data_IF_912423904208
#
_entry.id   IF_912423904208
#
_cell.length_a   1.000
_cell.length_b   1.000
_cell.length_c   1.000
_cell.angle_alpha   90.00
_cell.angle_beta   90.00
_cell.angle_gamma   90.00
#
_symmetry.space_group_name_H-M   'P 1'
#
loop_
_entity.id
_entity.type
_entity.pdbx_description
1 polymer ?
#
# COMPACT_ATOMS: atom_id res chain seq x y z
N UNK A 1 -1.57 -18.68 -11.88
CA UNK A 1 -0.52 -17.86 -11.48
C UNK A 1 -1.07 -16.42 -11.50
N UNK A 2 -1.47 -15.82 -10.29
CA UNK A 2 -1.64 -14.14 -10.98
C UNK A 2 -0.17 -13.69 -10.91
N UNK A 3 0.19 -12.72 -11.62
CA UNK A 3 1.39 -12.31 -11.39
C UNK A 3 1.29 -11.09 -10.49
N UNK A 4 2.50 -10.68 -9.83
CA UNK A 4 2.68 -9.84 -9.16
C UNK A 4 2.30 -8.33 -9.29
N UNK A 5 2.38 -8.08 -10.56
CA UNK A 5 2.17 -7.01 -11.37
C UNK A 5 0.31 -6.68 -11.39
N UNK A 6 -0.48 -7.61 -11.50
CA UNK A 6 -1.72 -7.81 -10.93
C UNK A 6 -2.67 -7.58 -9.55
N UNK A 7 -1.63 -7.87 -8.10
CA UNK A 7 -1.38 -7.24 -7.51
C UNK A 7 -1.84 -5.46 -6.93
N UNK A 8 -0.98 -5.36 -8.01
CA UNK A 8 -0.49 -4.18 -7.65
C UNK A 8 -1.53 -2.60 -8.54
N UNK A 9 -2.49 -3.69 -9.45
CA UNK A 9 -3.03 -2.54 -10.52
C UNK A 9 -4.19 -2.03 -9.73
N UNK A 10 -5.32 -0.99 -9.30
CA UNK A 10 -6.27 -0.92 -8.66
C UNK A 10 -6.92 0.23 -9.85
N UNK A 11 -8.16 -0.83 -9.65
CA UNK A 11 -9.12 0.12 -10.40
C UNK A 11 -10.24 1.37 -10.20
N UNK A 12 -9.82 2.27 -10.70
CA UNK A 12 -10.52 3.81 -9.73
C UNK A 12 -10.85 4.46 -10.47
N UNK A 13 -11.98 5.15 -10.55
CA UNK A 13 -13.11 5.91 -11.25
C UNK A 13 -12.67 6.83 -12.12
N UNK A 14 -11.60 7.12 -12.20
CA UNK A 14 -10.72 8.16 -13.33
C UNK A 14 -9.79 6.59 -14.02
N UNK A 15 -9.68 5.53 -13.89
CA UNK A 15 -8.68 4.38 -14.95
C UNK A 15 -7.98 3.55 -13.89
N UNK A 16 -6.87 2.81 -14.39
CA UNK A 16 -5.94 2.41 -13.97
C UNK A 16 -4.86 2.50 -12.96
N UNK A 17 -4.95 2.85 -11.69
CA UNK A 17 -3.72 3.37 -10.67
C UNK A 17 -2.56 2.49 -10.70
N UNK A 18 -1.24 2.92 -10.87
CA UNK A 18 -0.23 2.25 -11.07
C UNK A 18 0.29 2.46 -9.73
N UNK A 19 0.41 1.56 -8.57
CA UNK A 19 1.15 2.08 -7.60
C UNK A 19 2.61 1.23 -7.60
N UNK A 20 3.35 2.54 -7.29
CA UNK A 20 4.57 2.03 -7.11
C UNK A 20 4.80 1.69 -5.84
N UNK A 21 5.47 -0.12 -5.53
CA UNK A 21 5.57 -0.46 -4.39
C UNK A 21 7.06 0.01 -3.76
N UNK A 22 6.99 0.34 -2.36
CA UNK A 22 8.74 0.30 -1.74
C UNK A 22 8.46 -0.56 -0.53
N UNK A 23 9.61 -0.78 -0.52
CA UNK A 23 9.53 -2.00 0.98
C UNK A 23 11.16 -1.71 1.51
N UNK A 24 10.83 -1.46 3.14
CA UNK A 24 12.24 -0.99 3.50
C UNK A 24 12.35 -2.25 4.65
N UNK A 25 12.68 -2.72 4.92
CA UNK A 25 12.91 -3.89 5.88
C UNK A 25 14.02 -3.61 6.57
N UNK A 26 13.67 -3.60 8.24
CA UNK A 26 14.45 -3.65 9.36
C UNK A 26 14.33 -4.82 10.18
N UNK A 27 15.28 -5.16 10.91
CA UNK A 27 15.27 -5.72 12.26
C UNK A 27 14.25 -5.74 13.20
N UNK A 28 13.83 -4.21 13.48
CA UNK A 28 12.90 -3.56 13.87
C UNK A 28 11.72 -3.14 13.52
N UNK A 29 11.62 -2.88 12.13
CA UNK A 29 10.81 -2.69 11.45
C UNK A 29 10.53 -2.94 10.17
N UNK A 30 9.57 -3.38 9.59
CA UNK A 30 8.94 -3.42 8.60
C UNK A 30 8.00 -2.86 7.84
N UNK A 31 8.09 -1.72 6.70
CA UNK A 31 7.49 -1.12 6.37
C UNK A 31 7.15 -0.97 4.89
N UNK A 32 6.15 -1.27 4.64
CA UNK A 32 5.77 -1.04 3.15
C UNK A 32 4.97 0.06 2.45
N UNK A 33 5.49 0.95 1.64
CA UNK A 33 5.11 1.90 0.93
C UNK A 33 4.45 1.87 -0.66
N UNK A 34 3.10 2.42 -0.89
CA UNK A 34 2.30 2.54 -2.12
C UNK A 34 2.26 4.12 -2.45
N UNK A 35 3.12 4.45 -3.67
CA UNK A 35 2.78 5.68 -4.17
C UNK A 35 1.87 5.65 -5.31
N UNK A 36 0.76 6.12 -5.43
CA UNK A 36 -0.01 6.22 -6.42
C UNK A 36 0.29 7.15 -7.57
N UNK A 37 0.43 7.37 -8.69
CA UNK A 37 0.80 8.14 -9.49
C UNK A 37 -0.77 7.80 -10.59
N UNK A 38 -0.99 9.36 -11.08
CA UNK A 38 -2.05 8.91 -12.05
C UNK A 38 -1.65 8.17 -13.43
N UNK A 39 -2.01 7.73 -14.26
CA UNK A 39 -1.33 7.13 -15.52
C UNK A 39 -1.07 7.70 -16.46
N UNK A 40 -0.73 8.48 -17.46
CA UNK A 40 -0.57 9.44 -18.08
C UNK A 40 -0.16 8.77 -19.18
N UNK A 41 -1.38 9.19 -20.61
CA UNK A 41 -1.55 9.48 -21.61
C UNK A 41 0.32 9.60 -22.21
N UNK A 42 0.24 8.98 -23.21
CA UNK A 42 1.91 8.89 -24.25
C UNK A 42 2.24 10.37 -24.33
N UNK A 43 1.22 11.49 -24.23
CA UNK A 43 2.23 12.62 -25.23
C UNK A 43 2.42 13.66 -23.24
N UNK A 44 1.88 13.38 -22.61
CA UNK A 44 2.08 13.82 -21.26
C UNK A 44 3.33 13.92 -20.47
N UNK A 45 4.48 14.43 -20.14
CA UNK A 45 5.38 14.45 -19.06
C UNK A 45 4.46 14.30 -17.44
N UNK A 46 5.04 13.61 -16.85
CA UNK A 46 3.96 12.70 -16.23
C UNK A 46 4.09 13.21 -14.63
N UNK A 47 2.87 13.62 -13.80
CA UNK A 47 2.77 13.96 -12.50
C UNK A 47 3.61 13.28 -11.82
N UNK A 48 3.75 14.29 -10.10
CA UNK A 48 3.82 13.74 -9.02
C UNK A 48 2.75 12.62 -8.54
N UNK A 49 3.30 11.78 -7.72
CA UNK A 49 2.63 10.76 -6.39
C UNK A 49 1.40 11.40 -5.99
N UNK A 50 -0.01 11.28 -6.76
CA UNK A 50 -0.95 11.93 -6.12
C UNK A 50 -1.21 11.71 -4.28
N UNK A 51 -0.73 10.58 -4.06
CA UNK A 51 -1.02 10.48 -2.58
C UNK A 51 0.03 8.73 -2.75
N UNK A 52 0.69 9.07 -1.60
CA UNK A 52 0.90 7.70 -0.84
C UNK A 52 0.60 6.65 0.43
N UNK A 53 0.63 5.95 0.40
CA UNK A 53 0.27 4.88 2.28
C UNK A 53 1.64 4.52 2.22
N UNK A 54 1.81 4.10 3.23
CA UNK A 54 2.53 3.50 4.41
C UNK A 54 1.96 2.60 5.47
N UNK A 55 2.32 1.28 5.33
CA UNK A 55 2.13 0.36 6.51
C UNK A 55 2.99 0.03 7.24
N UNK A 56 3.58 -0.23 8.38
CA UNK A 56 4.79 -0.42 9.46
C UNK A 56 4.45 -1.33 10.55
N UNK A 57 4.82 -2.17 10.30
CA UNK A 57 5.21 -3.64 11.52
C UNK A 57 6.21 -3.38 12.54
N UNK A 58 5.91 -3.82 13.61
CA UNK A 58 7.00 -4.06 14.37
C UNK A 58 6.87 -6.11 15.15
N UNK A 59 7.63 -6.61 14.20
CA UNK A 59 7.49 -8.30 14.61
C UNK A 59 7.67 -8.22 16.44
N UNK A 60 8.24 -7.82 17.01
CA UNK A 60 8.38 -7.95 18.39
C UNK A 60 7.16 -7.32 19.36
N UNK A 61 6.17 -6.17 18.84
CA UNK A 61 5.23 -5.98 19.52
C UNK A 61 3.78 -6.57 18.71
N UNK A 62 4.36 -7.50 17.79
CA UNK A 62 3.39 -7.38 16.61
C UNK A 62 1.83 -7.92 17.11
N UNK A 63 1.19 -7.20 17.10
CA UNK A 63 -0.39 -7.26 17.72
C UNK A 63 -1.17 -6.01 16.81
N UNK A 64 -0.21 -5.09 15.94
CA UNK A 64 -0.64 -3.56 15.40
C UNK A 64 0.26 -3.64 14.08
N UNK A 65 -0.58 -2.86 13.09
CA UNK A 65 0.26 -1.98 11.61
C UNK A 65 -0.04 -1.05 11.94
N UNK A 66 0.82 -0.13 11.94
CA UNK A 66 0.59 1.45 11.35
C UNK A 66 0.21 1.67 10.04
N UNK A 67 -0.81 2.19 9.56
CA UNK A 67 -1.06 3.13 8.34
C UNK A 67 -0.72 4.55 8.35
N UNK A 68 -0.14 5.12 7.58
CA UNK A 68 -0.09 6.55 7.24
C UNK A 68 -0.90 6.54 5.95
N UNK A 69 -1.72 7.55 5.67
CA UNK A 69 -2.41 7.56 4.15
C UNK A 69 -1.65 9.55 4.21
N UNK A 70 -1.16 9.86 3.22
CA UNK A 70 -0.99 11.18 2.65
C UNK A 70 -2.18 12.43 2.25
N UNK A 71 -3.14 11.34 1.95
CA UNK A 71 -4.25 12.21 1.80
C UNK A 71 -5.07 12.07 3.39
N UNK A 72 -4.94 11.43 3.99
CA UNK A 72 -5.60 11.50 5.79
C UNK A 72 -4.81 11.94 6.56
N UNK A 73 -5.07 13.41 7.55
CA UNK A 73 -4.37 14.17 8.52
C UNK A 73 -4.53 12.94 9.61
N UNK A 74 -4.37 11.82 9.54
CA UNK A 74 -4.47 11.12 10.95
C UNK A 74 -3.54 10.09 10.42
N UNK A 75 -2.60 9.56 11.37
CA UNK A 75 -2.01 8.21 11.39
C UNK A 75 -3.07 6.88 12.36
N UNK A 76 -3.25 5.93 11.00
CA UNK A 76 -4.45 5.18 11.89
C UNK A 76 -3.90 3.30 12.34
N UNK A 77 -4.45 3.25 13.20
CA UNK A 77 -3.55 1.28 13.82
C UNK A 77 -4.49 0.98 13.50
N UNK A 78 -4.34 -0.36 12.76
CA UNK A 78 -4.67 -1.58 12.16
C UNK A 78 -4.60 -2.98 13.34
N UNK A 79 -5.63 -3.04 13.96
CA UNK A 79 -5.03 -4.57 14.77
C UNK A 79 -4.66 -5.46 13.85
N UNK A 80 -3.71 -6.48 14.25
CA UNK A 80 -3.31 -7.59 13.09
C UNK A 80 -2.88 -8.28 13.70
N UNK A 81 -3.17 -9.69 13.79
CA UNK A 81 -2.17 -11.04 14.01
C UNK A 81 -0.54 -11.12 13.71
N UNK A 82 -0.12 -11.94 14.39
CA UNK A 82 1.38 -11.63 14.22
C UNK A 82 1.81 -12.24 12.68
N UNK A 83 2.83 -11.62 11.66
CA UNK A 83 3.10 -11.93 10.64
C UNK A 83 4.08 -13.25 10.75
N UNK A 84 3.55 -14.11 10.09
CA UNK A 84 5.12 -15.44 10.38
C UNK A 84 6.17 -15.05 9.08
N UNK A 85 6.05 -14.26 8.18
CA UNK A 85 7.50 -13.74 7.55
C UNK A 85 7.42 -12.23 7.15
N UNK A 86 8.35 -11.91 6.15
CA UNK A 86 8.20 -10.37 5.69
C UNK A 86 6.98 -10.34 4.61
N UNK A 87 7.29 -11.54 3.61
CA UNK A 87 6.58 -11.62 3.08
C UNK A 87 5.31 -12.10 2.88
N UNK A 88 4.86 -12.43 4.01
CA UNK A 88 3.40 -12.64 4.23
C UNK A 88 2.65 -11.27 4.70
N UNK A 89 3.30 -10.57 5.58
CA UNK A 89 3.38 -9.03 5.97
C UNK A 89 3.30 -8.45 4.35
N UNK A 90 4.00 -7.92 3.58
CA UNK A 90 3.82 -7.47 2.18
C UNK A 90 2.64 -7.88 1.11
N UNK A 91 2.40 -9.13 0.81
CA UNK A 91 1.18 -9.74 0.83
C UNK A 91 0.00 -8.99 1.54
N UNK A 92 -0.07 -9.40 2.71
CA UNK A 92 -0.99 -8.21 3.65
C UNK A 92 -1.25 -7.14 3.21
N UNK A 93 -0.45 -6.47 3.27
CA UNK A 93 -0.31 -5.01 2.93
C UNK A 93 -0.87 -4.43 1.42
N UNK A 94 -0.80 -5.64 0.44
CA UNK A 94 -0.87 -5.06 -0.77
C UNK A 94 -2.44 -5.49 -0.64
N UNK A 95 -3.03 -6.64 -0.20
CA UNK A 95 -4.42 -6.79 0.31
C UNK A 95 -5.56 -6.19 1.14
N UNK A 96 -4.74 -5.39 1.71
CA UNK A 96 -5.36 -4.28 2.93
C UNK A 96 -5.98 -3.39 1.89
N UNK A 97 -4.74 -2.91 1.40
CA UNK A 97 -4.91 -1.49 0.34
C UNK A 97 -5.84 -1.67 -0.57
N UNK A 98 -5.77 -2.45 -1.57
CA UNK A 98 -6.71 -3.01 -2.41
C UNK A 98 -8.09 -2.53 -2.25
N UNK A 99 -8.56 -3.77 -0.65
CA UNK A 99 -10.09 -3.28 -0.50
C UNK A 99 -10.41 -1.87 0.40
N UNK A 100 -9.38 -1.18 1.18
CA UNK A 100 -9.07 0.29 1.65
C UNK A 100 -9.72 0.81 0.41
N UNK A 101 -8.76 1.15 -0.81
CA UNK A 101 -9.56 1.87 -2.29
C UNK A 101 -10.78 1.24 -2.33
N UNK A 102 -11.07 -0.06 -2.55
CA UNK A 102 -12.02 -0.43 -3.38
C UNK A 102 -13.42 -0.12 -2.30
N UNK A 103 -13.47 0.09 -1.30
CA UNK A 103 -14.62 0.43 -0.18
C UNK A 103 -14.47 1.73 -0.76
N UNK A 104 -13.26 2.66 -0.97
CA UNK A 104 -14.11 4.18 -1.23
C UNK A 104 -14.53 4.69 -2.77
N UNK A 105 -14.82 3.74 -3.48
CA UNK A 105 -15.29 3.75 -4.54
C UNK A 105 -16.76 3.68 -4.88
N UNK A 106 -17.70 3.91 -3.73
CA UNK A 106 -19.00 3.88 -3.34
C UNK A 106 -19.92 4.76 -3.15
#
# INVERSE_FOLDING_TARGET
>A
MESFESSTQVQSAGGMLLGTVYVDIRDTEWAVALAYGRTHHPNLRGPEPVYEVRYAYRPGNGSQVRHLDTREVELRVIPAEPFPSIDTFVLWTLKEERSHISGLVR
#
